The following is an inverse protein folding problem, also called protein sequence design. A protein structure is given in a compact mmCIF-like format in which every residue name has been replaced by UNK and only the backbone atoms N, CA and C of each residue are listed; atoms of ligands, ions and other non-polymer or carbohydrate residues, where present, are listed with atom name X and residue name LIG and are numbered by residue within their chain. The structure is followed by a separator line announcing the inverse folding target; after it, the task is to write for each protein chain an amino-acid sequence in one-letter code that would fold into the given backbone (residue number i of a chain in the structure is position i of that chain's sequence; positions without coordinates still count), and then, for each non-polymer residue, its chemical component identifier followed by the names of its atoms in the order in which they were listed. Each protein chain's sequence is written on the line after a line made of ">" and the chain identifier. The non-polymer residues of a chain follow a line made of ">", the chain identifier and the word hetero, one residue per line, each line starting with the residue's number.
data_IF_353592430304
#
_entry.id   IF_353592430304
#
_cell.length_a   1.000
_cell.length_b   1.000
_cell.length_c   1.000
_cell.angle_alpha   90.00
_cell.angle_beta   90.00
_cell.angle_gamma   90.00
#
_symmetry.space_group_name_H-M   'P 1'
#
loop_
_entity.id
_entity.type
_entity.pdbx_description
1 polymer ?
#
# COMPACT_ATOMS: atom_id res chain seq x y z
N UNK A 1 8.18 18.85 13.83
CA UNK A 1 8.43 17.42 13.62
C UNK A 1 6.80 17.00 13.75
N UNK A 2 6.30 16.93 12.85
CA UNK A 2 5.15 15.45 12.85
C UNK A 2 6.00 13.84 13.29
N UNK A 3 5.32 13.93 14.60
CA UNK A 3 5.10 12.29 15.25
C UNK A 3 4.12 11.14 14.76
N UNK A 4 5.01 9.97 14.28
CA UNK A 4 3.90 8.94 14.42
C UNK A 4 2.87 8.68 15.22
N UNK A 5 1.22 9.07 15.02
CA UNK A 5 0.78 8.82 15.36
C UNK A 5 0.72 7.43 16.67
N UNK A 6 1.15 6.34 15.96
CA UNK A 6 0.79 5.19 16.66
C UNK A 6 2.23 4.87 18.09
N UNK A 7 3.06 5.24 17.51
CA UNK A 7 4.71 4.78 18.24
C UNK A 7 5.47 6.26 18.74
N UNK A 8 5.02 7.38 18.32
CA UNK A 8 5.75 8.43 18.22
C UNK A 8 7.06 8.75 18.08
N UNK A 9 7.25 8.08 17.16
CA UNK A 9 8.83 7.80 16.45
C UNK A 9 8.96 8.68 15.39
N UNK A 10 9.86 9.22 14.74
CA UNK A 10 9.89 10.42 13.24
C UNK A 10 9.15 9.74 12.46
N UNK A 11 8.60 10.74 11.86
CA UNK A 11 8.27 10.57 10.21
C UNK A 11 9.37 11.34 9.04
N UNK A 12 9.59 10.64 8.21
CA UNK A 12 10.24 11.13 6.69
C UNK A 12 9.78 10.92 5.52
N UNK A 13 9.68 11.83 4.83
CA UNK A 13 8.92 11.86 3.55
C UNK A 13 9.56 10.46 2.61
N UNK A 14 8.57 9.96 1.98
CA UNK A 14 9.55 8.78 1.29
C UNK A 14 8.18 8.10 -0.19
N UNK A 15 8.69 7.72 -1.15
CA UNK A 15 8.23 7.65 -2.09
C UNK A 15 7.28 5.74 -1.62
N UNK A 16 6.29 5.25 -1.88
CA UNK A 16 5.78 4.00 -1.67
C UNK A 16 5.01 3.59 -2.27
N UNK A 17 4.73 2.05 -2.40
CA UNK A 17 3.81 1.58 -3.09
C UNK A 17 3.00 0.92 -2.69
N UNK A 18 1.31 1.34 -2.68
CA UNK A 18 0.20 1.04 -2.56
C UNK A 18 -0.76 0.16 -2.96
N UNK A 19 -1.04 -1.14 -1.70
CA UNK A 19 -1.64 -2.65 -2.58
C UNK A 19 -2.98 -1.92 -2.33
N UNK A 20 -3.93 -2.21 -3.48
CA UNK A 20 -5.17 -2.07 -3.23
C UNK A 20 -6.56 -3.48 -3.49
N UNK A 21 -7.49 -4.00 -2.99
CA UNK A 21 -8.17 -4.69 -3.27
C UNK A 21 -9.63 -3.95 -3.97
N UNK A 22 -10.05 -3.94 -4.92
CA UNK A 22 -10.88 -3.19 -5.80
C UNK A 22 -11.48 -4.00 -7.07
N UNK A 23 -13.21 -4.25 -7.27
CA UNK A 23 -13.54 -4.94 -7.60
C UNK A 23 -13.23 -6.57 -8.32
N UNK A 24 -12.40 -7.33 -7.32
CA UNK A 24 -11.92 -8.76 -7.23
C UNK A 24 -10.81 -8.37 -7.99
N UNK A 25 -10.15 -7.24 -8.37
CA UNK A 25 -8.80 -7.06 -8.84
C UNK A 25 -7.63 -6.28 -7.99
N UNK A 26 -6.11 -6.80 -7.92
CA UNK A 26 -5.38 -6.17 -7.21
C UNK A 26 -4.98 -5.50 -7.52
N UNK A 27 -4.78 -3.80 -6.84
CA UNK A 27 -4.45 -2.20 -7.71
C UNK A 27 -3.19 -2.17 -7.47
N UNK A 28 -1.90 -2.25 -7.79
CA UNK A 28 -0.68 -1.56 -7.38
C UNK A 28 -0.63 -0.28 -7.73
N UNK A 29 -0.56 0.52 -7.13
CA UNK A 29 -0.25 2.44 -7.10
C UNK A 29 1.42 2.47 -6.61
N UNK A 30 2.04 2.98 -7.94
CA UNK A 30 3.69 3.31 -7.10
C UNK A 30 3.64 4.58 -7.17
N UNK A 31 5.11 5.18 -6.36
CA UNK A 31 5.41 6.03 -6.27
C UNK A 31 4.60 7.08 -5.38
N UNK A 32 4.17 6.54 -4.78
CA UNK A 32 2.71 7.40 -4.05
C UNK A 32 3.47 8.28 -2.68
N UNK A 33 3.67 9.67 -2.57
CA UNK A 33 3.99 10.29 -1.91
C UNK A 33 3.84 10.00 -0.48
N UNK A 34 4.28 9.73 0.87
CA UNK A 34 4.08 9.49 1.86
C UNK A 34 4.92 10.03 3.34
N UNK A 35 4.10 10.04 4.37
CA UNK A 35 4.65 9.96 5.57
C UNK A 35 5.09 8.95 6.53
N UNK A 36 6.43 8.17 6.38
CA UNK A 36 6.70 7.49 6.32
C UNK A 36 7.27 7.41 7.97
N UNK A 37 6.99 6.50 8.95
CA UNK A 37 7.19 6.04 10.79
C UNK A 37 8.44 5.41 10.21
N UNK A 38 10.17 5.86 10.65
CA UNK A 38 11.51 5.81 10.36
C UNK A 38 11.49 4.08 11.70
N UNK A 39 10.54 3.76 12.56
CA UNK A 39 10.78 3.29 13.70
C UNK A 39 9.68 2.31 13.71
N UNK A 40 8.09 2.45 13.03
CA UNK A 40 7.29 0.98 12.68
C UNK A 40 6.99 0.99 11.75
N UNK A 41 7.42 1.94 10.42
CA UNK A 41 6.66 1.66 9.15
C UNK A 41 5.32 1.98 8.66
N UNK A 42 4.77 2.56 9.70
CA UNK A 42 3.62 3.21 9.61
C UNK A 42 3.61 4.33 8.57
N UNK A 43 2.79 4.28 7.34
CA UNK A 43 2.77 5.20 6.22
C UNK A 43 1.75 6.35 6.56
N UNK A 44 1.97 7.72 5.93
CA UNK A 44 0.64 8.44 6.40
C UNK A 44 0.51 9.28 4.88
N UNK A 45 -1.02 9.13 4.80
CA UNK A 45 -0.86 10.47 3.66
C UNK A 45 -2.06 11.50 3.60
N UNK A 46 -1.36 12.55 3.12
CA UNK A 46 -2.46 13.49 2.76
C UNK A 46 -3.41 13.87 2.52
N UNK A 47 -4.32 14.48 2.26
CA UNK A 47 -6.14 14.41 1.26
C UNK A 47 -5.84 14.68 0.23
N UNK A 48 -4.84 15.08 -0.55
CA UNK A 48 -4.78 15.01 -2.12
C UNK A 48 -4.32 13.91 -2.20
N UNK A 49 -2.83 13.21 -1.85
CA UNK A 49 -2.56 11.56 -2.31
C UNK A 49 -3.32 11.10 -1.65
N UNK A 50 -4.54 10.92 -1.27
CA UNK A 50 -5.75 10.41 -0.74
C UNK A 50 -6.86 10.13 -1.76
N UNK A 51 -6.96 11.20 -2.04
CA UNK A 51 -7.91 11.78 -3.45
C UNK A 51 -7.47 10.96 -4.49
N UNK A 52 -6.26 11.39 -5.04
CA UNK A 52 -5.57 10.88 -6.03
C UNK A 52 -5.67 9.33 -6.42
N UNK A 53 -5.16 8.56 -5.16
CA UNK A 53 -5.18 7.53 -5.21
C UNK A 53 -6.50 6.57 -5.53
N UNK A 54 -8.12 7.28 -4.56
CA UNK A 54 -9.19 6.41 -4.93
C UNK A 54 -9.63 7.00 -6.22
N UNK A 55 -8.96 7.94 -6.75
CA UNK A 55 -9.40 8.34 -8.09
C UNK A 55 -8.61 7.13 -9.22
N UNK A 56 -7.85 6.65 -8.98
CA UNK A 56 -6.81 5.88 -10.24
C UNK A 56 -7.12 4.57 -9.40
N UNK A 57 -7.68 4.21 -8.06
CA UNK A 57 -8.57 2.80 -7.85
C UNK A 57 -9.82 2.58 -8.75
N UNK A 58 -10.69 3.81 -8.68
CA UNK A 58 -11.65 3.69 -9.53
C UNK A 58 -11.64 3.44 -10.83
N UNK A 59 -10.60 4.06 -11.63
CA UNK A 59 -10.34 4.26 -12.94
C UNK A 59 -11.05 3.17 -13.86
N UNK A 60 -11.54 3.42 -14.66
CA UNK A 60 -12.30 2.22 -15.39
C UNK A 60 -11.23 1.71 -16.22
N UNK A 61 -10.66 2.77 -16.89
CA UNK A 61 -9.44 3.19 -17.74
C UNK A 61 -8.02 3.57 -17.21
N UNK A 62 -7.19 3.32 -17.10
CA UNK A 62 -5.66 3.77 -16.50
C UNK A 62 -5.04 3.80 -17.52
N UNK A 63 -4.24 5.46 -18.11
CA UNK A 63 -3.41 5.16 -19.49
C UNK A 63 -2.19 4.22 -18.95
N UNK A 64 -1.64 3.95 -18.11
CA UNK A 64 -0.08 3.69 -17.54
C UNK A 64 -0.28 2.51 -17.02
N UNK A 65 -2.09 1.68 -17.12
CA UNK A 65 -1.80 0.54 -16.27
C UNK A 65 -1.19 -0.82 -16.97
N UNK A 66 -0.58 -1.21 -16.33
CA UNK A 66 -0.13 -2.88 -16.74
C UNK A 66 -0.18 -3.85 -15.80
N UNK A 67 -0.43 -4.85 -16.87
CA UNK A 67 -1.57 -6.01 -16.13
C UNK A 67 -0.01 -7.08 -15.77
N UNK A 68 -0.16 -7.73 -14.70
CA UNK A 68 1.16 -8.24 -14.74
C UNK A 68 0.84 -9.52 -14.00
N UNK A 69 1.50 -10.77 -14.63
CA UNK A 69 0.78 -12.44 -14.13
C UNK A 69 1.96 -12.69 -12.95
N UNK A 70 1.59 -12.64 -12.04
CA UNK A 70 2.52 -13.14 -10.59
C UNK A 70 1.79 -14.83 -10.43
N UNK A 71 3.13 -15.67 -10.13
CA UNK A 71 3.11 -16.78 -9.85
C UNK A 71 2.74 -16.85 -7.91
N UNK A 72 1.16 -17.54 -8.31
CA UNK A 72 0.86 -17.47 -6.03
C UNK A 72 0.85 -19.07 -6.04
N UNK A 73 1.42 -19.11 -4.68
CA UNK A 73 1.60 -20.41 -3.76
C UNK A 73 0.56 -19.71 -2.61
N UNK A 74 -0.26 -20.81 -2.47
CA UNK A 74 -1.43 -20.95 -1.70
C UNK A 74 -0.84 -21.94 -0.51
N UNK A 75 -0.50 -21.62 0.82
CA UNK A 75 0.02 -22.98 1.79
C UNK A 75 -1.16 -22.24 2.72
N UNK A 76 -1.70 -23.59 3.67
CA UNK A 76 -2.90 -23.74 4.58
C UNK A 76 -1.73 -23.61 5.86
N UNK A 77 -2.03 -22.79 6.66
CA UNK A 77 -1.46 -22.68 8.20
C UNK A 77 -1.24 -24.09 8.87
N UNK A 78 -2.67 -24.49 9.05
CA UNK A 78 -3.14 -25.56 9.70
C UNK A 78 -2.43 -27.14 9.01
N UNK A 79 -1.79 -26.72 7.96
CA UNK A 79 -0.75 -27.97 7.51
C UNK A 79 0.26 -28.35 8.03
N UNK A 80 0.86 -27.49 8.57
CA UNK A 80 1.93 -27.83 9.16
C UNK A 80 1.79 -28.91 10.80
N UNK A 81 1.90 -29.87 11.02
CA UNK A 81 1.76 -30.24 12.36
C UNK A 81 2.64 -29.60 13.18
N UNK A 82 2.05 -28.99 14.45
CA UNK A 82 2.73 -28.49 15.40
C UNK A 82 3.68 -30.02 16.41
N UNK A 83 4.89 -29.93 16.07
CA UNK A 83 5.66 -30.77 17.29
C UNK A 83 5.51 -30.48 18.94
#
# INVERSE_FOLDING_TARGET
>A
MKNCYLCQGSLGHKFVTVERDWNGKKIIIENVPAEVCEQCGESFFDAETTMKMEKIKKAAVYPQERTISIPVSVRKFDSLPIA
#
